data_IF_837821123869
#
_entry.id   IF_837821123869
#
_cell.length_a   1.000
_cell.length_b   1.000
_cell.length_c   1.000
_cell.angle_alpha   90.00
_cell.angle_beta   90.00
_cell.angle_gamma   90.00
#
_symmetry.space_group_name_H-M   'P 1'
#
loop_
_entity.id
_entity.type
_entity.pdbx_description
1 polymer ?
#
# COMPACT_ATOMS: atom_id res chain seq x y z
N UNK A 1 -33.79 -42.77 -39.48
CA UNK A 1 -33.43 -41.33 -39.19
C UNK A 1 -32.96 -40.80 -38.47
N UNK A 2 -32.01 -40.24 -38.65
CA UNK A 2 -30.70 -39.49 -37.76
C UNK A 2 -31.13 -38.21 -37.89
N UNK A 3 -31.47 -37.58 -36.43
CA UNK A 3 -32.21 -36.55 -35.61
C UNK A 3 -30.53 -35.38 -35.91
N UNK A 4 -30.11 -34.49 -36.87
CA UNK A 4 -28.93 -34.18 -36.46
C UNK A 4 -28.96 -32.98 -35.43
N UNK A 5 -28.22 -33.01 -34.65
CA UNK A 5 -28.13 -32.66 -32.96
C UNK A 5 -28.19 -31.01 -33.25
N UNK A 6 -29.09 -30.49 -33.34
CA UNK A 6 -29.36 -28.62 -33.36
C UNK A 6 -28.47 -27.86 -32.27
N UNK A 7 -28.61 -28.66 -30.95
CA UNK A 7 -27.58 -27.68 -30.16
C UNK A 7 -26.63 -27.68 -29.99
N UNK A 8 -25.87 -28.44 -30.69
CA UNK A 8 -23.94 -28.74 -30.62
C UNK A 8 -23.95 -26.85 -31.34
N UNK A 9 -24.35 -26.91 -32.45
CA UNK A 9 -23.76 -25.66 -33.35
C UNK A 9 -24.26 -24.23 -32.64
N UNK A 10 -25.32 -24.58 -31.55
CA UNK A 10 -25.54 -23.28 -30.70
C UNK A 10 -24.69 -23.01 -29.38
N UNK A 11 -24.46 -24.42 -29.02
CA UNK A 11 -23.21 -24.30 -28.20
C UNK A 11 -21.71 -23.58 -27.85
N UNK A 12 -21.24 -24.34 -29.95
CA UNK A 12 -20.08 -23.59 -30.33
C UNK A 12 -20.23 -22.20 -30.04
N UNK A 13 -21.14 -21.90 -31.20
CA UNK A 13 -21.26 -20.31 -30.94
C UNK A 13 -21.56 -19.17 -30.02
N UNK A 14 -22.29 -20.19 -28.85
CA UNK A 14 -22.17 -19.22 -27.63
C UNK A 14 -20.19 -19.10 -27.07
N UNK A 15 -19.97 -20.38 -26.97
CA UNK A 15 -18.54 -20.34 -26.60
C UNK A 15 -17.63 -19.29 -27.62
N UNK A 16 -17.89 -19.56 -29.24
CA UNK A 16 -17.14 -18.63 -29.61
C UNK A 16 -17.42 -16.83 -29.09
N UNK A 17 -18.26 -16.81 -29.31
CA UNK A 17 -18.86 -15.17 -28.81
C UNK A 17 -17.83 -14.86 -26.96
N UNK A 18 -18.08 -15.81 -26.26
CA UNK A 18 -17.71 -15.85 -24.71
C UNK A 18 -16.10 -15.66 -24.89
N UNK A 19 -15.40 -16.73 -25.74
CA UNK A 19 -13.80 -16.29 -26.25
C UNK A 19 -13.65 -15.61 -26.86
N UNK A 20 -14.35 -14.93 -28.03
CA UNK A 20 -14.14 -13.88 -28.36
C UNK A 20 -14.15 -12.24 -27.75
N UNK A 21 -14.98 -12.32 -26.33
CA UNK A 21 -15.24 -10.96 -25.45
C UNK A 21 -14.05 -11.22 -24.35
N UNK A 22 -13.91 -12.50 -23.89
CA UNK A 22 -12.71 -12.66 -23.46
C UNK A 22 -11.09 -12.18 -23.98
N UNK A 23 -10.93 -12.57 -25.12
CA UNK A 23 -9.59 -12.10 -26.11
C UNK A 23 -10.05 -10.67 -25.85
N UNK A 24 -10.92 -10.05 -26.52
CA UNK A 24 -11.21 -8.35 -26.72
C UNK A 24 -10.83 -7.28 -25.34
N UNK A 25 -11.29 -8.51 -24.03
CA UNK A 25 -11.26 -7.19 -23.09
C UNK A 25 -9.75 -7.59 -22.32
N UNK A 26 -8.93 -9.11 -22.26
CA UNK A 26 -7.50 -9.08 -22.46
C UNK A 26 -6.65 -8.14 -22.85
N UNK A 27 -7.15 -8.01 -24.55
CA UNK A 27 -6.27 -6.62 -25.75
C UNK A 27 -6.51 -5.84 -24.58
N UNK A 28 -7.68 -5.08 -24.36
CA UNK A 28 -7.74 -3.87 -24.27
C UNK A 28 -7.08 -3.32 -23.04
N UNK A 29 -7.29 -4.62 -22.14
CA UNK A 29 -6.58 -4.25 -20.63
C UNK A 29 -4.95 -4.18 -21.19
N UNK A 30 -4.27 -4.97 -22.13
CA UNK A 30 -2.60 -4.90 -22.21
C UNK A 30 -2.34 -3.83 -22.82
N UNK A 31 -3.15 -3.14 -23.82
CA UNK A 31 -2.82 -1.74 -24.29
C UNK A 31 -2.91 -0.64 -23.90
N UNK A 32 -3.93 -0.27 -22.64
CA UNK A 32 -3.78 0.74 -21.75
C UNK A 32 -2.35 1.29 -21.19
N UNK A 33 -1.35 0.47 -21.28
CA UNK A 33 -0.04 0.50 -20.27
C UNK A 33 0.59 2.30 -20.65
N UNK A 34 0.00 3.35 -20.53
CA UNK A 34 0.76 4.80 -20.40
C UNK A 34 2.18 4.40 -19.79
N UNK A 35 3.17 4.08 -21.46
CA UNK A 35 4.82 4.22 -20.86
C UNK A 35 5.32 5.39 -20.30
N UNK A 36 5.42 4.89 -18.91
CA UNK A 36 6.34 6.19 -18.41
C UNK A 36 7.56 6.19 -19.15
N UNK A 37 7.75 7.58 -19.30
CA UNK A 37 9.34 7.47 -20.03
C UNK A 37 10.54 7.40 -18.76
N UNK A 38 11.34 6.42 -18.65
CA UNK A 38 12.39 6.15 -17.69
C UNK A 38 13.49 7.59 -18.06
N UNK A 39 13.63 8.40 -17.26
CA UNK A 39 14.96 9.20 -16.41
C UNK A 39 16.04 9.00 -16.99
N UNK A 40 16.60 8.18 -16.74
CA UNK A 40 17.66 6.56 -17.00
C UNK A 40 17.97 6.89 -15.65
N UNK A 41 19.03 5.99 -14.70
CA UNK A 41 18.97 6.24 -13.46
C UNK A 41 20.12 7.19 -12.91
N UNK A 42 19.29 7.63 -12.05
CA UNK A 42 20.06 8.70 -11.29
C UNK A 42 21.66 8.25 -10.33
N UNK A 43 21.88 9.63 -10.80
CA UNK A 43 23.13 9.21 -9.96
C UNK A 43 23.16 8.82 -8.16
N UNK A 44 23.53 8.08 -7.84
CA UNK A 44 23.64 7.30 -6.69
C UNK A 44 23.90 8.12 -5.53
N UNK A 45 22.80 8.32 -4.27
CA UNK A 45 22.99 9.04 -2.97
C UNK A 45 24.40 8.82 -2.12
N UNK A 46 24.97 9.63 -2.09
CA UNK A 46 25.86 9.33 -0.57
C UNK A 46 25.23 8.27 0.52
N UNK A 47 26.42 7.35 1.16
CA UNK A 47 25.20 6.76 2.46
C UNK A 47 25.57 8.08 3.68
N UNK A 48 24.50 8.53 4.20
CA UNK A 48 24.65 9.33 5.41
C UNK A 48 25.64 8.70 6.34
N UNK A 49 26.24 9.97 7.03
CA UNK A 49 26.88 9.57 8.36
C UNK A 49 25.60 9.69 9.35
N UNK A 50 25.51 8.12 10.44
CA UNK A 50 24.52 8.32 11.14
C UNK A 50 24.92 8.90 12.41
N UNK A 51 24.38 9.91 13.16
CA UNK A 51 25.15 10.77 14.45
C UNK A 51 24.74 9.54 16.03
N UNK A 52 25.14 9.83 17.34
CA UNK A 52 24.78 8.79 18.00
C UNK A 52 22.73 8.24 17.99
N UNK A 53 22.82 7.31 18.61
CA UNK A 53 21.26 6.86 18.64
C UNK A 53 20.65 6.36 17.76
N UNK A 54 21.31 6.58 16.60
CA UNK A 54 21.01 5.83 14.95
C UNK A 54 20.66 4.47 15.24
N UNK A 55 19.84 4.14 14.11
CA UNK A 55 19.99 2.48 13.88
C UNK A 55 20.26 2.84 12.46
N UNK A 56 21.26 2.36 12.03
CA UNK A 56 21.27 2.63 10.67
C UNK A 56 20.86 0.81 9.64
N UNK A 57 20.96 1.18 8.72
CA UNK A 57 20.83 0.19 7.64
C UNK A 57 21.88 -0.46 8.02
N UNK A 58 21.82 -2.06 7.66
CA UNK A 58 22.86 -3.54 7.63
C UNK A 58 23.21 -3.69 6.23
N UNK A 59 22.71 -2.97 5.00
CA UNK A 59 23.03 -3.52 3.98
C UNK A 59 22.96 -2.29 2.93
N UNK A 60 22.67 -2.20 1.62
CA UNK A 60 22.58 -1.60 -0.02
C UNK A 60 21.33 -0.42 1.05
N UNK A 61 21.80 0.91 0.51
CA UNK A 61 20.88 1.80 0.85
C UNK A 61 19.42 1.86 0.77
N UNK A 62 18.80 1.37 1.52
CA UNK A 62 17.04 0.99 0.74
C UNK A 62 16.25 -0.52 0.98
N UNK A 63 17.60 -1.48 1.27
CA UNK A 63 17.01 -2.53 1.40
C UNK A 63 17.13 -3.12 3.40
N UNK A 64 15.99 -4.22 3.56
CA UNK A 64 15.68 -4.73 4.33
C UNK A 64 16.25 -6.12 3.91
N UNK A 65 17.37 -6.69 4.61
CA UNK A 65 18.01 -8.33 4.02
C UNK A 65 17.52 -9.22 4.95
N UNK A 66 17.57 -10.80 4.58
CA UNK A 66 16.84 -11.65 5.19
C UNK A 66 17.24 -11.75 6.37
N UNK A 67 18.63 -11.62 6.69
CA UNK A 67 19.15 -11.85 8.13
C UNK A 67 18.69 -10.90 8.99
N UNK A 68 17.96 -9.69 9.05
CA UNK A 68 17.75 -8.58 9.44
C UNK A 68 15.97 -9.62 9.90
N UNK A 69 15.29 -10.43 9.32
CA UNK A 69 14.11 -10.91 9.59
C UNK A 69 14.61 -11.86 10.40
N UNK A 70 15.61 -12.68 9.98
CA UNK A 70 15.36 -13.74 10.81
C UNK A 70 15.94 -13.93 12.37
N UNK A 71 16.77 -12.27 12.79
CA UNK A 71 17.17 -12.40 13.91
C UNK A 71 16.22 -11.44 14.49
N UNK A 72 15.08 -10.62 14.10
CA UNK A 72 14.26 -9.85 14.72
C UNK A 72 15.20 -8.46 14.40
N UNK A 73 16.10 -8.16 13.40
CA UNK A 73 16.61 -6.48 13.67
C UNK A 73 15.52 -5.84 13.23
N UNK A 74 14.85 -6.28 12.39
CA UNK A 74 13.56 -5.24 10.90
C UNK A 74 12.86 -5.06 11.80
N UNK A 75 12.22 -5.96 13.11
CA UNK A 75 11.24 -5.34 14.00
C UNK A 75 11.48 -4.09 14.69
N UNK A 76 13.07 -3.71 14.74
CA UNK A 76 13.25 -2.29 15.62
C UNK A 76 13.29 -1.07 14.53
N UNK A 77 12.82 -1.11 13.25
CA UNK A 77 12.93 -0.03 12.74
C UNK A 77 14.51 0.25 12.07
N UNK A 78 14.32 1.38 11.21
CA UNK A 78 15.81 1.95 10.72
C UNK A 78 15.54 3.24 10.77
N UNK A 79 16.58 4.02 11.30
CA UNK A 79 16.48 5.32 11.20
C UNK A 79 17.90 5.89 11.48
N UNK A 80 17.92 6.99 10.58
CA UNK A 80 19.77 8.30 10.67
C UNK A 80 19.47 9.25 10.74
N UNK A 81 20.01 9.98 11.97
CA UNK A 81 19.41 11.68 11.99
C UNK A 81 18.32 11.75 11.93
N UNK A 82 17.27 10.80 12.71
CA UNK A 82 15.96 10.77 12.80
C UNK A 82 15.53 10.61 14.35
N UNK A 83 14.40 11.18 14.81
CA UNK A 83 14.08 10.70 15.81
C UNK A 83 12.10 10.29 16.36
N UNK A 84 11.92 9.38 16.80
CA UNK A 84 10.68 8.98 16.89
C UNK A 84 10.23 10.10 17.64
N UNK A 85 8.76 11.00 17.26
CA UNK A 85 8.41 12.36 18.19
C UNK A 85 6.90 11.45 18.56
N UNK A 86 6.14 11.13 17.95
CA UNK A 86 4.98 9.94 18.42
C UNK A 86 4.56 8.65 17.20
N UNK A 87 4.02 8.06 18.02
CA UNK A 87 3.39 6.76 17.23
C UNK A 87 2.13 6.49 17.33
N UNK A 88 1.20 5.83 16.43
CA UNK A 88 -0.50 5.84 16.23
C UNK A 88 -0.19 4.38 15.85
N UNK A 89 -0.97 3.52 16.36
CA UNK A 89 -1.82 2.26 15.85
C UNK A 89 -0.61 1.60 16.42
N UNK A 90 -0.66 0.11 16.13
CA UNK A 90 0.39 -0.89 16.36
C UNK A 90 0.82 -2.06 14.94
N UNK A 91 -0.29 -1.24 13.77
CA UNK A 91 0.05 -2.08 12.19
C UNK A 91 0.29 -0.85 11.30
N UNK A 92 1.28 -1.35 10.58
CA UNK A 92 0.90 -0.44 9.39
C UNK A 92 -0.10 -0.53 8.54
N UNK A 93 -0.53 0.82 7.72
CA UNK A 93 -1.31 0.69 7.32
C UNK A 93 -0.98 1.21 5.42
N UNK A 94 -1.82 1.00 4.00
CA UNK A 94 -1.48 0.92 3.35
C UNK A 94 -0.98 2.08 2.82
N UNK A 95 -1.24 3.64 3.37
CA UNK A 95 -1.10 5.01 2.88
C UNK A 95 -1.30 5.53 4.49
N UNK A 96 -0.38 6.73 4.27
CA UNK A 96 -0.47 7.56 5.33
C UNK A 96 -0.30 9.00 4.53
N UNK A 97 -1.32 10.45 4.43
CA UNK A 97 -0.96 11.31 4.35
C UNK A 97 -1.18 12.02 4.74
N UNK A 98 -0.45 13.61 5.17
CA UNK A 98 -0.32 14.94 6.39
C UNK A 98 -0.75 15.88 5.02
N UNK A 99 -1.57 16.79 5.42
CA UNK A 99 -1.89 17.96 4.83
C UNK A 99 -2.26 19.10 5.86
N UNK A 100 -1.88 20.01 5.58
CA UNK A 100 -2.40 21.52 6.45
C UNK A 100 -2.51 22.44 5.09
N UNK A 101 -4.27 22.86 6.05
CA UNK A 101 -4.80 23.62 4.91
C UNK A 101 -4.32 25.42 4.90
N UNK A 102 -5.19 26.11 4.37
CA UNK A 102 -5.17 27.90 4.54
C UNK A 102 -4.85 28.08 5.82
N UNK A 103 -6.04 27.58 6.64
CA UNK A 103 -6.22 27.91 8.02
C UNK A 103 -4.95 27.62 8.84
N UNK A 104 -3.81 26.45 8.59
CA UNK A 104 -2.66 26.23 9.25
C UNK A 104 -3.03 25.07 10.21
N UNK A 105 -4.16 24.56 9.97
CA UNK A 105 -4.61 23.23 10.19
C UNK A 105 -4.15 22.05 9.62
N UNK A 106 -3.24 21.22 10.62
CA UNK A 106 -2.93 20.01 10.35
C UNK A 106 -3.43 18.53 10.35
N UNK A 107 -3.52 17.92 9.43
CA UNK A 107 -4.40 16.62 9.81
C UNK A 107 -3.44 15.50 9.25
N UNK A 108 -3.46 14.45 9.96
CA UNK A 108 -3.21 13.31 9.14
C UNK A 108 -4.19 12.10 8.97
N UNK A 109 -3.98 11.95 7.90
CA UNK A 109 -4.99 10.27 7.50
C UNK A 109 -4.67 9.06 6.74
N UNK A 110 -5.36 7.86 7.99
CA UNK A 110 -4.69 6.73 7.68
C UNK A 110 -5.43 5.98 7.20
N UNK A 111 -5.30 4.87 5.93
CA UNK A 111 -6.67 3.82 5.63
C UNK A 111 -6.27 2.65 7.10
N UNK A 112 -6.88 2.11 8.01
CA UNK A 112 -7.37 1.24 9.53
C UNK A 112 -6.58 -0.45 8.47
N UNK A 113 -7.24 0.21 7.33
CA UNK A 113 -7.13 -1.74 6.57
C UNK A 113 -5.91 -1.89 5.69
N UNK A 114 -5.56 -3.00 5.49
CA UNK A 114 -4.35 -3.09 4.41
C UNK A 114 -5.01 -3.62 3.22
N UNK A 115 -4.63 -3.86 2.24
CA UNK A 115 -5.34 -4.19 0.81
C UNK A 115 -6.12 -5.11 1.08
N UNK A 116 -7.70 -5.32 0.90
CA UNK A 116 -8.27 -6.01 0.94
C UNK A 116 -8.56 -7.66 2.07
N UNK A 117 -9.18 -6.93 3.18
CA UNK A 117 -9.40 -8.04 4.53
C UNK A 117 -8.89 -8.78 5.15
N UNK A 118 -7.19 -8.01 5.12
CA UNK A 118 -6.52 -8.65 5.65
C UNK A 118 -5.98 -8.53 7.62
N UNK A 119 -6.65 -7.52 7.79
CA UNK A 119 -6.65 -6.99 9.10
C UNK A 119 -8.12 -6.66 9.52
N UNK A 120 -9.32 -6.96 9.00
CA UNK A 120 -10.61 -6.48 8.92
C UNK A 120 -11.05 -7.26 10.82
N UNK A 121 -10.30 -8.53 10.65
CA UNK A 121 -10.52 -8.54 12.78
C UNK A 121 -9.82 -7.85 13.70
N UNK A 122 -8.79 -7.46 13.38
CA UNK A 122 -7.59 -6.81 14.11
C UNK A 122 -8.41 -5.40 14.23
N UNK A 123 -8.85 -4.71 13.40
CA UNK A 123 -9.22 -3.63 13.11
C UNK A 123 -10.34 -3.11 13.73
N UNK A 124 -11.59 -4.37 13.74
CA UNK A 124 -12.49 -4.19 14.61
C UNK A 124 -12.19 -4.50 16.40
N UNK A 125 -11.17 -4.73 16.46
CA UNK A 125 -10.63 -4.52 18.41
C UNK A 125 -9.57 -3.88 18.54
N UNK A 126 -9.11 -3.15 17.55
CA UNK A 126 -8.26 -2.27 17.48
C UNK A 126 -8.75 -0.91 18.15
N UNK A 127 -9.61 -0.48 17.86
CA UNK A 127 -10.10 0.74 18.19
C UNK A 127 -10.27 1.45 17.26
N UNK A 128 -9.43 1.27 15.95
CA UNK A 128 -9.30 1.79 14.84
C UNK A 128 -10.63 2.18 14.27
N UNK A 129 -11.48 0.94 13.60
CA UNK A 129 -12.24 0.75 13.18
C UNK A 129 -12.09 0.48 11.72
N UNK A 130 -12.89 0.01 11.06
CA UNK A 130 -12.77 0.41 9.42
C UNK A 130 -13.12 1.63 8.95
N UNK A 131 -12.14 2.36 7.90
CA UNK A 131 -12.29 3.29 7.02
C UNK A 131 -10.93 4.24 7.08
N UNK A 132 -10.80 5.50 7.09
CA UNK A 132 -9.93 6.57 7.22
C UNK A 132 -9.98 7.14 8.38
N UNK A 133 -8.80 6.85 9.05
CA UNK A 133 -8.30 7.70 10.34
C UNK A 133 -7.68 8.77 10.48
N UNK A 134 -8.17 9.77 11.27
CA UNK A 134 -8.15 10.95 11.35
C UNK A 134 -7.66 11.44 12.69
N UNK A 135 -6.14 12.21 12.00
CA UNK A 135 -5.60 12.94 13.23
C UNK A 135 -5.22 14.12 13.49
N UNK A 136 -6.09 14.77 14.11
CA UNK A 136 -5.40 16.21 14.82
C UNK A 136 -4.01 16.21 15.00
N UNK A 137 -3.32 17.06 14.09
CA UNK A 137 -1.72 17.19 14.35
C UNK A 137 -1.03 18.28 14.49
N UNK A 138 -2.26 19.35 15.31
CA UNK A 138 -1.77 20.51 15.52
C UNK A 138 -0.85 20.08 17.20
N UNK A 139 -0.22 19.37 17.74
CA UNK A 139 0.81 19.07 18.32
C UNK A 139 1.53 17.57 17.83
N UNK A 140 2.34 17.61 16.79
CA UNK A 140 2.95 16.69 16.13
C UNK A 140 3.22 15.45 17.73
N UNK A 141 3.87 15.82 18.77
CA UNK A 141 4.18 15.31 20.03
C UNK A 141 3.15 14.12 20.63
N UNK A 142 1.76 14.69 20.06
CA UNK A 142 0.53 14.41 20.80
C UNK A 142 -0.70 14.40 19.61
N UNK A 143 -0.52 13.03 18.74
CA UNK A 143 -1.38 13.18 17.78
C UNK A 143 -2.70 12.68 18.73
N UNK A 144 -3.89 13.57 17.94
CA UNK A 144 -4.99 12.87 18.60
C UNK A 144 -6.13 12.69 17.52
N UNK A 145 -6.66 10.85 17.57
CA UNK A 145 -7.75 10.89 16.82
C UNK A 145 -9.44 11.58 16.92
N UNK A 146 -9.44 12.01 15.74
CA UNK A 146 -10.61 12.98 15.88
C UNK A 146 -11.39 12.31 14.88
N UNK A 147 -12.00 11.61 13.90
CA UNK A 147 -12.72 10.71 13.05
C UNK A 147 -12.22 9.66 12.55
N UNK A 148 -13.13 9.13 12.01
CA UNK A 148 -12.89 7.62 11.20
C UNK A 148 -13.90 7.90 10.22
N UNK A 149 -14.01 8.15 8.85
CA UNK A 149 -14.51 8.17 7.67
C UNK A 149 -14.91 6.50 7.23
N UNK A 150 -16.19 6.44 7.33
CA UNK A 150 -16.18 5.36 6.58
C UNK A 150 -17.74 5.44 4.97
#
# INVERSE_FOLDING_TARGET
MVVPSRNRAAAARRLVVVLTVLLAAGLGWAASGSGATDPGPAASVPVADCGPGSLPETSIQGSVPAADYASGRAAQGYRCNTEEVAHQGSSGVFKTLRYTDESGHTCAFYDSTLLIGRNVVSNLFSGDGQGVVVLDMSDPARPRRTANLT
#
